data_IF_025367840889
#
_entry.id   IF_025367840889
#
_cell.length_a   1.000
_cell.length_b   1.000
_cell.length_c   1.000
_cell.angle_alpha   90.00
_cell.angle_beta   90.00
_cell.angle_gamma   90.00
#
_symmetry.space_group_name_H-M   'P 1'
#
loop_
_entity.id
_entity.type
_entity.pdbx_description
1 polymer ?
#
# COMPACT_ATOMS: atom_id res chain seq x y z
N UNK A 1 -39.73 -7.69 40.25
CA UNK A 1 -38.31 -6.84 40.21
C UNK A 1 -37.18 -7.77 40.46
N UNK A 2 -37.05 -8.32 39.81
CA UNK A 2 -35.85 -9.66 40.21
C UNK A 2 -34.83 -10.08 38.86
N UNK A 3 -34.87 -9.18 37.84
CA UNK A 3 -34.27 -9.06 36.67
C UNK A 3 -33.12 -8.16 36.33
N UNK A 4 -32.68 -6.88 36.93
CA UNK A 4 -31.90 -6.14 36.59
C UNK A 4 -30.76 -6.28 37.36
N UNK A 5 -30.40 -7.21 38.01
CA UNK A 5 -28.70 -6.99 39.01
C UNK A 5 -27.93 -8.57 38.10
N UNK A 6 -28.18 -9.01 37.28
CA UNK A 6 -27.25 -10.14 36.73
C UNK A 6 -26.83 -9.56 35.55
N UNK A 7 -27.03 -8.68 34.87
CA UNK A 7 -26.28 -8.22 33.98
C UNK A 7 -25.13 -7.45 33.79
N UNK A 8 -24.72 -6.87 35.11
CA UNK A 8 -23.48 -6.30 35.41
C UNK A 8 -22.19 -7.01 35.55
N UNK A 9 -22.26 -8.36 36.06
CA UNK A 9 -20.92 -9.27 35.74
C UNK A 9 -20.34 -10.00 35.17
N UNK A 10 -21.23 -9.65 33.48
CA UNK A 10 -21.20 -9.95 31.67
C UNK A 10 -19.60 -9.00 31.54
N UNK A 11 -19.43 -8.02 32.04
CA UNK A 11 -18.90 -7.49 31.72
C UNK A 11 -17.14 -7.74 31.77
N UNK A 12 -16.60 -8.42 32.62
CA UNK A 12 -15.17 -8.46 33.42
C UNK A 12 -14.51 -9.42 32.29
N UNK A 13 -14.88 -10.48 31.65
CA UNK A 13 -13.96 -11.58 30.85
C UNK A 13 -14.05 -11.19 29.24
N UNK A 14 -14.37 -10.44 28.80
CA UNK A 14 -14.02 -9.51 27.36
C UNK A 14 -13.12 -8.87 27.12
N UNK A 15 -11.62 -8.65 27.63
CA UNK A 15 -10.86 -7.85 27.67
C UNK A 15 -10.13 -8.08 26.43
N UNK A 16 -9.84 -9.27 25.97
CA UNK A 16 -9.29 -10.17 25.03
C UNK A 16 -9.89 -9.43 24.07
N UNK A 17 -11.13 -9.13 23.48
CA UNK A 17 -11.70 -8.40 22.19
C UNK A 17 -11.20 -7.52 21.99
N UNK A 18 -11.05 -6.20 22.62
CA UNK A 18 -10.73 -4.81 22.25
C UNK A 18 -8.84 -5.17 21.53
N UNK A 19 -8.29 -5.48 21.28
CA UNK A 19 -7.28 -5.93 20.41
C UNK A 19 -7.81 -6.66 19.10
N UNK A 20 -8.63 -7.22 19.04
CA UNK A 20 -9.04 -7.96 17.67
C UNK A 20 -10.07 -7.26 16.92
N UNK A 21 -10.20 -5.84 17.27
CA UNK A 21 -11.34 -5.01 16.86
C UNK A 21 -10.57 -3.59 15.46
N UNK A 22 -9.21 -3.81 15.33
CA UNK A 22 -8.42 -4.01 14.00
C UNK A 22 -8.66 -4.81 12.64
N UNK A 23 -10.24 -4.88 12.68
CA UNK A 23 -10.81 -5.61 12.03
C UNK A 23 -10.56 -5.43 10.17
N UNK A 24 -10.53 -6.26 9.30
CA UNK A 24 -9.52 -5.94 8.18
C UNK A 24 -10.74 -4.87 7.12
N UNK A 25 -11.86 -4.46 7.49
CA UNK A 25 -12.60 -3.51 7.09
C UNK A 25 -12.21 -2.13 7.45
N UNK A 26 -11.54 -1.97 8.34
CA UNK A 26 -10.88 -0.67 8.95
C UNK A 26 -9.88 -0.47 7.64
N UNK A 27 -8.99 -1.15 7.52
CA UNK A 27 -7.63 -1.21 6.69
C UNK A 27 -7.88 -0.60 4.97
N UNK A 28 -9.40 -1.61 4.88
CA UNK A 28 -9.75 -1.11 3.45
C UNK A 28 -10.74 0.32 3.56
N UNK A 29 -11.40 0.44 4.57
CA UNK A 29 -11.54 2.04 4.79
C UNK A 29 -10.45 3.27 4.59
N UNK A 30 -9.30 2.78 5.61
CA UNK A 30 -8.57 3.82 5.27
C UNK A 30 -7.61 3.57 3.81
N UNK A 31 -7.79 2.77 3.12
CA UNK A 31 -7.14 2.88 1.73
C UNK A 31 -8.23 3.67 1.14
N UNK A 32 -9.20 3.52 1.17
CA UNK A 32 -10.03 4.46 0.45
C UNK A 32 -10.38 5.67 0.98
N UNK A 33 -10.28 5.87 1.90
CA UNK A 33 -10.17 7.90 2.78
C UNK A 33 -8.87 8.07 1.83
N UNK A 34 -7.48 7.49 1.97
CA UNK A 34 -6.70 7.88 1.43
C UNK A 34 -6.31 8.34 -0.15
N UNK A 35 -6.82 7.85 -0.77
CA UNK A 35 -7.73 7.54 -2.54
C UNK A 35 -8.28 8.82 -2.39
N UNK A 36 -9.61 9.18 -1.55
CA UNK A 36 -10.61 10.16 -1.48
C UNK A 36 -9.73 11.20 -1.29
N UNK A 37 -8.97 11.56 -0.37
CA UNK A 37 -8.31 12.48 0.59
C UNK A 37 -7.23 13.65 -0.28
N UNK A 38 -6.80 12.56 -1.59
CA UNK A 38 -6.05 12.96 -2.78
C UNK A 38 -7.11 13.83 -3.15
N UNK A 39 -7.99 13.57 -3.54
CA UNK A 39 -9.20 14.24 -4.94
C UNK A 39 -9.46 15.87 -4.33
N UNK A 40 -9.80 15.31 -2.74
CA UNK A 40 -9.99 16.64 -2.12
C UNK A 40 -8.99 17.72 -2.10
N UNK A 41 -7.76 17.62 -1.83
CA UNK A 41 -6.49 18.35 -2.12
C UNK A 41 -6.94 19.11 -3.40
N UNK A 42 -7.08 18.18 -4.31
CA UNK A 42 -7.15 18.80 -5.75
C UNK A 42 -8.28 19.63 -6.13
N UNK A 43 -9.57 19.77 -5.63
CA UNK A 43 -10.82 19.90 -5.60
C UNK A 43 -10.57 21.65 -4.53
N UNK A 44 -10.08 21.28 -3.84
CA UNK A 44 -9.66 22.98 -2.87
C UNK A 44 -8.32 23.51 -3.32
N UNK A 45 -7.39 23.14 -3.86
CA UNK A 45 -6.01 23.51 -3.99
C UNK A 45 -5.77 24.06 -5.51
N UNK A 46 -6.58 22.95 -6.52
CA UNK A 46 -6.75 22.81 -7.49
C UNK A 46 -5.24 22.32 -7.94
N UNK A 47 -4.17 22.39 -7.45
CA UNK A 47 -3.24 21.11 -7.42
C UNK A 47 -2.92 20.65 -5.97
N UNK A 48 -1.97 19.29 -6.50
CA UNK A 48 -1.19 18.59 -5.35
C UNK A 48 0.80 19.31 -4.92
N UNK A 49 1.59 19.52 -4.71
CA UNK A 49 2.92 19.82 -4.19
C UNK A 49 3.50 19.52 -3.35
N UNK A 50 3.01 20.05 -2.25
CA UNK A 50 4.23 20.08 -1.25
C UNK A 50 4.45 18.12 -0.65
N UNK A 51 3.16 17.38 -0.57
CA UNK A 51 3.49 15.69 -0.25
C UNK A 51 4.13 15.48 -1.49
N UNK A 52 4.30 15.61 -2.74
CA UNK A 52 5.18 14.86 -3.69
C UNK A 52 6.45 15.44 -3.88
N UNK A 53 6.51 16.64 -3.09
CA UNK A 53 8.05 16.66 -3.36
C UNK A 53 8.60 16.64 -2.20
N UNK A 54 7.57 16.33 -0.92
CA UNK A 54 8.90 15.57 -0.09
C UNK A 54 8.83 14.37 0.12
N UNK A 55 8.07 13.42 -0.93
CA UNK A 55 7.86 12.05 -0.75
C UNK A 55 9.56 11.94 -2.35
N UNK A 56 9.69 12.89 -3.05
CA UNK A 56 10.96 12.97 -3.82
C UNK A 56 11.97 13.10 -3.05
N UNK A 57 11.91 14.43 -2.44
CA UNK A 57 13.32 14.47 -1.89
C UNK A 57 13.67 13.50 -0.41
N UNK A 58 12.87 12.51 0.20
CA UNK A 58 12.87 11.48 1.01
C UNK A 58 13.35 10.67 0.14
N UNK A 59 13.16 10.20 -1.33
CA UNK A 59 13.56 9.22 -1.90
C UNK A 59 15.35 9.80 -2.70
N UNK A 60 15.21 11.05 -3.07
CA UNK A 60 16.51 11.63 -3.13
C UNK A 60 17.73 11.23 -1.95
N UNK A 61 17.28 11.78 -1.22
CA UNK A 61 18.08 11.48 -0.11
C UNK A 61 18.60 10.42 0.50
N UNK A 62 17.48 8.93 0.25
CA UNK A 62 17.78 7.52 0.53
C UNK A 62 19.10 7.45 -0.43
N UNK A 63 19.13 7.68 -1.42
CA UNK A 63 19.89 7.57 -3.07
C UNK A 63 21.04 8.34 -2.67
N UNK A 64 21.15 9.51 -2.21
CA UNK A 64 22.62 10.49 -1.87
C UNK A 64 23.17 9.86 -0.61
N UNK A 65 22.60 9.62 0.47
CA UNK A 65 23.26 9.37 1.88
C UNK A 65 23.33 7.76 2.02
N UNK A 66 22.82 7.05 0.37
CA UNK A 66 23.22 4.90 0.26
C UNK A 66 22.63 4.68 1.64
N UNK A 67 21.48 5.31 1.63
CA UNK A 67 20.88 4.60 3.87
C UNK A 67 20.06 3.14 3.35
N UNK A 68 20.23 2.38 2.26
CA UNK A 68 19.53 1.17 1.75
C UNK A 68 18.50 1.34 2.55
N UNK A 69 17.43 2.40 2.91
CA UNK A 69 15.70 2.25 3.27
C UNK A 69 15.35 1.63 1.70
N UNK A 70 14.24 0.86 2.84
CA UNK A 70 13.08 0.02 2.17
C UNK A 70 12.10 1.06 1.74
N UNK A 71 11.89 1.34 0.44
CA UNK A 71 10.72 2.32 0.05
C UNK A 71 10.17 1.77 -1.14
N UNK A 72 8.31 1.61 -0.72
CA UNK A 72 7.42 0.94 -2.51
C UNK A 72 8.10 2.25 -3.31
N UNK A 73 8.65 1.59 -4.64
CA UNK A 73 8.76 2.32 -6.27
C UNK A 73 8.48 1.83 -6.67
N UNK A 74 8.02 2.00 -7.98
CA UNK A 74 7.84 1.02 -9.13
C UNK A 74 9.34 0.75 -9.79
N UNK A 75 8.70 -0.27 -10.00
CA UNK A 75 10.24 -1.64 -10.47
C UNK A 75 9.48 -2.45 -11.31
N UNK A 76 10.50 -2.74 -12.10
CA UNK A 76 9.93 -3.62 -13.30
C UNK A 76 10.04 -5.34 -12.21
N UNK A 77 8.42 -5.62 -12.70
CA UNK A 77 8.03 -7.11 -11.82
C UNK A 77 8.32 -7.94 -12.75
N UNK A 78 9.02 -7.74 -13.70
CA UNK A 78 9.11 -9.46 -14.56
C UNK A 78 9.97 -10.56 -13.96
N UNK A 79 8.95 -11.82 -13.63
CA UNK A 79 9.02 -12.68 -12.95
C UNK A 79 8.89 -13.09 -11.64
N UNK A 80 8.48 -11.81 -10.73
CA UNK A 80 7.80 -11.44 -9.45
C UNK A 80 6.60 -11.64 -9.65
N UNK A 81 5.90 -13.19 -8.50
CA UNK A 81 4.79 -13.31 -8.51
C UNK A 81 3.83 -14.03 -9.54
N UNK A 82 4.95 -14.57 -10.32
CA UNK A 82 4.54 -15.56 -11.71
C UNK A 82 3.70 -14.35 -12.48
N UNK A 83 4.16 -13.03 -12.52
CA UNK A 83 3.81 -12.42 -13.65
C UNK A 83 5.03 -12.15 -14.59
N UNK A 84 4.59 -12.42 -15.97
CA UNK A 84 5.70 -12.69 -17.13
C UNK A 84 5.86 -11.48 -18.29
N UNK A 85 5.41 -10.50 -18.25
CA UNK A 85 4.76 -9.62 -18.56
C UNK A 85 5.65 -8.51 -18.31
N UNK A 86 5.85 -7.25 -19.16
CA UNK A 86 7.04 -5.95 -18.74
C UNK A 86 6.05 -5.07 -17.91
N UNK A 87 5.93 -5.08 -16.93
CA UNK A 87 5.46 -4.10 -16.31
C UNK A 87 5.94 -3.96 -15.27
N UNK A 88 5.80 -2.20 -15.18
CA UNK A 88 6.29 -1.34 -13.48
C UNK A 88 4.86 -1.29 -12.70
N UNK A 89 5.46 -1.80 -11.51
CA UNK A 89 4.39 -2.07 -10.39
C UNK A 89 4.80 -1.33 -9.04
N UNK A 90 4.41 -1.16 -8.10
CA UNK A 90 5.50 -0.07 -7.11
C UNK A 90 5.21 -1.44 -5.97
N UNK A 91 6.75 -1.88 -5.97
CA UNK A 91 6.74 -2.91 -5.04
C UNK A 91 8.49 -2.37 -3.99
N UNK A 92 8.00 -2.77 -2.46
CA UNK A 92 9.17 -2.83 -1.73
C UNK A 92 10.89 -3.18 -2.10
N UNK A 93 11.37 -1.87 -2.21
CA UNK A 93 12.74 -2.24 -3.38
C UNK A 93 13.76 -1.38 -2.22
N UNK A 94 14.92 -2.17 -2.00
CA UNK A 94 16.12 -1.38 -1.15
C UNK A 94 16.29 -0.43 -2.31
N UNK A 95 16.89 0.86 -2.04
CA UNK A 95 17.59 1.80 -2.81
C UNK A 95 19.09 2.17 -2.14
N UNK A 96 19.73 2.26 -2.61
CA UNK A 96 21.08 2.29 -2.59
C UNK A 96 21.41 3.80 -3.58
N UNK A 97 23.10 3.94 -3.50
CA UNK A 97 23.33 5.01 -4.46
C UNK A 97 23.46 4.63 -5.72
N UNK A 98 23.47 3.47 -6.48
CA UNK A 98 22.71 2.83 -7.86
C UNK A 98 21.78 3.06 -7.68
N UNK A 99 20.63 3.29 -7.38
CA UNK A 99 19.11 3.17 -7.54
C UNK A 99 18.69 2.06 -6.76
N UNK A 100 17.73 1.17 -7.56
CA UNK A 100 17.02 -0.22 -7.05
C UNK A 100 18.08 -1.49 -6.90
N UNK A 101 18.89 -1.74 -5.76
CA UNK A 101 19.53 -2.41 -5.20
C UNK A 101 18.80 -4.14 -5.29
N UNK A 102 17.72 -3.79 -4.49
CA UNK A 102 17.27 -5.41 -4.54
C UNK A 102 15.45 -5.16 -4.52
N UNK A 103 15.06 -5.74 -4.87
CA UNK A 103 13.17 -6.02 -4.60
C UNK A 103 13.04 -7.37 -3.42
N UNK A 104 12.02 -7.19 -2.50
CA UNK A 104 12.07 -7.57 -1.17
C UNK A 104 11.13 -8.49 -1.81
N UNK A 105 10.70 -10.05 -1.97
CA UNK A 105 9.52 -10.70 -2.15
C UNK A 105 9.04 -11.07 -1.26
N UNK A 106 7.79 -10.65 -1.08
CA UNK A 106 6.97 -10.54 0.10
C UNK A 106 5.91 -11.85 0.04
N UNK A 107 5.40 -12.68 0.98
CA UNK A 107 4.83 -13.50 1.30
C UNK A 107 3.13 -12.97 1.23
N UNK A 108 2.84 -13.05 0.13
CA UNK A 108 1.62 -12.72 -0.41
C UNK A 108 0.33 -13.87 0.03
N UNK A 109 -0.62 -13.49 0.08
CA UNK A 109 -2.08 -14.48 0.03
C UNK A 109 -2.54 -14.53 -1.48
N UNK A 110 -2.92 -15.53 -1.66
CA UNK A 110 -3.49 -15.85 -2.93
C UNK A 110 -4.54 -14.90 -3.53
N UNK A 111 -5.30 -14.16 -3.02
CA UNK A 111 -6.31 -13.22 -3.12
C UNK A 111 -5.24 -11.91 -3.56
N UNK A 112 -4.78 -11.45 -2.92
CA UNK A 112 -3.61 -10.57 -2.97
C UNK A 112 -2.54 -10.43 -3.99
N UNK A 113 -2.32 -11.84 -3.99
CA UNK A 113 -1.57 -12.30 -5.79
C UNK A 113 -2.62 -12.40 -6.98
N UNK A 114 -3.76 -12.66 -7.05
CA UNK A 114 -4.58 -12.52 -7.87
C UNK A 114 -4.99 -10.70 -8.33
N UNK A 115 -5.19 -9.97 -7.18
CA UNK A 115 -5.40 -8.48 -7.41
C UNK A 115 -3.90 -8.07 -7.93
N UNK A 116 -2.77 -8.24 -7.43
CA UNK A 116 -1.31 -7.75 -7.94
C UNK A 116 -1.65 -8.15 -9.82
N UNK A 117 -1.97 -9.36 -9.88
CA UNK A 117 -1.87 -10.02 -11.23
C UNK A 117 -3.20 -9.23 -12.34
N UNK A 118 -3.80 -8.96 -11.56
CA UNK A 118 -4.81 -8.04 -11.97
C UNK A 118 -4.74 -6.72 -12.77
N UNK A 119 -4.27 -5.83 -11.75
CA UNK A 119 -3.22 -5.09 -11.99
C UNK A 119 -2.42 -4.67 -12.88
N UNK A 120 -1.45 -5.52 -12.83
CA UNK A 120 -0.39 -5.94 -13.85
C UNK A 120 -0.81 -6.21 -15.25
N UNK A 121 -2.11 -7.00 -15.40
CA UNK A 121 -2.94 -7.04 -16.53
C UNK A 121 -3.71 -5.77 -17.45
N UNK A 122 -4.35 -5.21 -16.70
CA UNK A 122 -4.81 -3.44 -16.72
C UNK A 122 -3.52 -2.64 -17.41
N UNK A 123 -2.44 -2.79 -16.46
CA UNK A 123 -1.58 -1.87 -16.71
C UNK A 123 -1.10 -2.02 -18.53
N UNK A 124 -0.26 -3.53 -18.73
CA UNK A 124 -0.27 -4.21 -19.42
C UNK A 124 -0.53 -4.02 -21.02
N UNK A 125 -1.99 -4.44 -20.96
CA UNK A 125 -3.48 -3.74 -22.28
C UNK A 125 -3.28 -2.58 -22.45
N UNK A 126 -3.24 -1.42 -21.16
CA UNK A 126 -2.91 -0.17 -21.78
C UNK A 126 -1.45 0.05 -22.59
N UNK A 127 -0.76 -0.17 -22.17
CA UNK A 127 0.90 -0.32 -22.41
C UNK A 127 1.27 -0.88 -23.92
N UNK A 128 0.60 -1.66 -24.13
CA UNK A 128 0.08 -2.03 -25.34
C UNK A 128 -0.55 -1.06 -26.63
N UNK A 129 -1.00 -0.74 -26.32
CA UNK A 129 -1.83 0.57 -27.02
C UNK A 129 -1.29 1.60 -26.99
N UNK A 130 -0.21 2.12 -26.89
CA UNK A 130 0.56 3.31 -26.85
C UNK A 130 1.91 3.03 -28.14
N UNK A 131 1.43 3.34 -28.94
CA UNK A 131 2.22 3.93 -29.86
C UNK A 131 3.13 5.01 -29.59
N UNK A 132 4.42 4.93 -29.36
CA UNK A 132 5.43 5.89 -29.36
C UNK A 132 5.75 6.31 -30.74
#
# INVERSE_FOLDING_TARGET
MHKLRSKATKALNCFCCFIFLFDVRYIEYLTCVFICSAYEVIRLKGYTSWAIGLSVSHLAQSILKNLKNVQPISTLVKGLHGIKEEVFLSLPCVLGSAGVCGVINQPLKELEVQQLKHSAQTLWDLQKNLTL
#
